data_IF_870828467429
#
_entry.id   IF_870828467429
#
_cell.length_a   1.000
_cell.length_b   1.000
_cell.length_c   1.000
_cell.angle_alpha   90.00
_cell.angle_beta   90.00
_cell.angle_gamma   90.00
#
_symmetry.space_group_name_H-M   'P 1'
#
loop_
_entity.id
_entity.type
_entity.pdbx_description
1 polymer ?
#
# COMPACT_ATOMS: atom_id res chain seq x y z
N UNK A 1 -2.05 -14.34 34.45
CA UNK A 1 -1.68 -13.63 32.46
C UNK A 1 -2.70 -13.94 32.06
N UNK A 2 -3.99 -12.86 32.53
CA UNK A 2 -4.86 -13.00 30.95
C UNK A 2 -4.74 -12.66 29.59
N UNK A 3 -5.05 -14.05 29.51
CA UNK A 3 -5.38 -14.24 28.03
C UNK A 3 -5.98 -13.18 27.33
N UNK A 4 -5.70 -12.06 26.41
CA UNK A 4 -6.33 -11.42 26.27
C UNK A 4 -7.19 -12.16 25.09
N UNK A 5 -8.51 -12.09 25.06
CA UNK A 5 -9.38 -13.04 24.57
C UNK A 5 -9.28 -12.09 23.18
N UNK A 6 -8.79 -12.56 22.05
CA UNK A 6 -8.50 -11.64 20.74
C UNK A 6 -9.03 -12.57 19.62
N UNK A 7 -10.07 -13.70 19.97
CA UNK A 7 -10.67 -14.47 18.76
C UNK A 7 -11.88 -13.32 18.10
N UNK A 8 -12.42 -12.13 18.61
CA UNK A 8 -13.40 -11.24 18.21
C UNK A 8 -12.14 -10.55 17.11
N UNK A 9 -11.38 -10.50 17.19
CA UNK A 9 -10.18 -9.38 16.00
C UNK A 9 -10.01 -10.70 14.74
N UNK A 10 -10.08 -11.46 15.01
CA UNK A 10 -10.42 -12.55 13.37
C UNK A 10 -11.53 -12.41 13.31
N UNK A 11 -12.56 -12.57 13.88
CA UNK A 11 -13.99 -13.02 13.75
C UNK A 11 -14.57 -11.49 12.96
N UNK A 12 -13.57 -10.36 13.06
CA UNK A 12 -13.79 -9.05 12.36
C UNK A 12 -12.90 -9.00 11.31
N UNK A 13 -11.90 -9.20 11.44
CA UNK A 13 -11.59 -9.41 9.95
C UNK A 13 -11.52 -10.32 8.94
N UNK A 14 -12.02 -11.70 9.28
CA UNK A 14 -12.60 -12.57 8.64
C UNK A 14 -14.19 -12.02 8.37
N UNK A 15 -15.04 -11.24 8.73
CA UNK A 15 -16.22 -10.80 8.41
C UNK A 15 -16.18 -9.96 7.01
N UNK A 16 -15.27 -9.00 7.69
CA UNK A 16 -14.71 -7.52 6.63
C UNK A 16 -14.26 -7.94 4.78
N UNK A 17 -13.47 -9.12 5.03
CA UNK A 17 -12.70 -9.76 4.41
C UNK A 17 -12.94 -9.59 2.41
N UNK A 18 -14.84 -10.41 2.62
CA UNK A 18 -14.96 -9.78 0.97
C UNK A 18 -15.34 -8.42 0.89
N UNK A 19 -15.50 -7.79 1.31
CA UNK A 19 -15.74 -6.17 1.02
C UNK A 19 -14.42 -5.60 1.28
N UNK A 20 -13.48 -5.49 1.62
CA UNK A 20 -12.09 -4.72 1.97
C UNK A 20 -11.39 -4.91 0.43
N UNK A 21 -11.14 -6.72 0.13
CA UNK A 21 -10.21 -7.06 -0.99
C UNK A 21 -11.37 -6.96 -2.19
N UNK A 22 -12.63 -6.96 -2.37
CA UNK A 22 -13.47 -6.71 -3.52
C UNK A 22 -13.00 -5.02 -3.73
N UNK A 23 -12.79 -4.13 -3.12
CA UNK A 23 -12.76 -2.71 -2.83
C UNK A 23 -11.49 -2.37 -3.25
N UNK A 24 -10.24 -3.32 -2.92
CA UNK A 24 -8.91 -2.76 -3.15
C UNK A 24 -8.38 -3.58 -4.13
N UNK A 25 -9.52 -4.38 -4.92
CA UNK A 25 -9.34 -5.16 -5.99
C UNK A 25 -9.51 -4.10 -7.19
N UNK A 26 -10.92 -3.65 -7.14
CA UNK A 26 -11.08 -2.42 -8.04
C UNK A 26 -10.06 -1.23 -7.97
N UNK A 27 -9.57 -1.15 -6.71
CA UNK A 27 -8.64 -0.05 -6.78
C UNK A 27 -7.61 -0.17 -7.32
N UNK A 28 -6.93 -1.26 -7.40
CA UNK A 28 -5.63 -1.63 -8.09
C UNK A 28 -6.03 -2.55 -8.97
N UNK A 29 -6.76 -3.21 -9.47
CA UNK A 29 -6.88 -4.04 -11.01
C UNK A 29 -5.79 -5.17 -10.71
N UNK A 30 -5.31 -5.43 -9.50
CA UNK A 30 -4.38 -6.80 -9.06
C UNK A 30 -4.79 -7.06 -7.92
N UNK A 31 -5.07 -8.37 -8.13
CA UNK A 31 -5.34 -9.52 -6.91
C UNK A 31 -4.24 -9.40 -6.17
N UNK A 32 -2.93 -9.66 -6.25
CA UNK A 32 -2.02 -10.15 -5.74
C UNK A 32 -2.23 -8.64 -4.67
N UNK A 33 -1.70 -7.56 -5.80
CA UNK A 33 -1.57 -6.43 -4.64
C UNK A 33 -2.61 -5.72 -3.81
N UNK A 34 -4.12 -6.36 -4.16
CA UNK A 34 -5.33 -6.24 -3.30
C UNK A 34 -5.18 -7.12 -1.78
N UNK A 35 -4.66 -8.04 -1.89
CA UNK A 35 -4.64 -9.12 -1.06
C UNK A 35 -3.41 -8.95 0.36
N UNK A 36 -2.21 -8.19 -0.81
CA UNK A 36 -0.98 -7.40 -0.05
C UNK A 36 -1.42 -6.37 0.63
N UNK A 37 -2.59 -5.91 -0.07
CA UNK A 37 -2.58 -4.25 0.85
C UNK A 37 -3.66 -4.69 1.83
N UNK A 38 -4.87 -5.52 1.64
CA UNK A 38 -5.43 -6.10 3.18
C UNK A 38 -4.74 -6.90 4.12
N UNK A 39 -3.67 -7.37 3.99
CA UNK A 39 -2.73 -8.31 4.96
C UNK A 39 -2.03 -7.23 5.36
N UNK A 40 -1.41 -6.27 5.15
CA UNK A 40 -0.79 -5.27 5.82
C UNK A 40 -1.84 -4.28 6.40
N UNK A 41 -3.21 -4.34 6.26
CA UNK A 41 -4.32 -3.53 6.99
C UNK A 41 -4.04 -4.31 8.37
N UNK A 42 -4.71 -5.96 8.10
CA UNK A 42 -4.63 -6.80 8.59
C UNK A 42 -3.37 -6.88 10.28
N UNK A 43 -2.92 -6.56 9.68
CA UNK A 43 -1.41 -6.46 10.84
C UNK A 43 -1.68 -5.53 11.26
N UNK A 44 -2.31 -4.10 10.65
CA UNK A 44 -2.17 -2.90 11.51
C UNK A 44 -3.27 -2.85 12.67
N UNK A 45 -4.01 -3.64 11.98
CA UNK A 45 -5.46 -4.04 13.10
C UNK A 45 -5.07 -4.61 14.28
N UNK A 46 -4.38 -6.31 13.88
CA UNK A 46 -3.82 -7.15 15.02
C UNK A 46 -3.16 -6.34 15.75
N UNK A 47 -2.47 -4.72 15.64
CA UNK A 47 -1.17 -3.92 16.43
C UNK A 47 -2.30 -3.55 17.61
N UNK A 48 -3.56 -2.71 17.05
CA UNK A 48 -4.03 -1.66 17.55
C UNK A 48 -5.55 -1.97 18.37
N UNK A 49 -6.03 -2.59 17.32
CA UNK A 49 -7.52 -3.24 18.08
C UNK A 49 -7.28 -3.99 19.31
N UNK A 50 -6.73 -4.82 20.16
CA UNK A 50 -6.53 -5.44 21.15
C UNK A 50 -6.75 -4.35 22.44
N UNK A 51 -5.60 -3.32 22.14
CA UNK A 51 -5.57 -1.92 22.91
C UNK A 51 -7.13 -0.87 22.46
N UNK A 52 -7.43 -0.72 21.42
CA UNK A 52 -8.25 0.37 21.07
C UNK A 52 -9.68 0.19 21.17
N UNK A 53 -9.59 -1.06 20.75
CA UNK A 53 -11.01 -1.85 20.12
C UNK A 53 -11.21 -1.86 18.42
N UNK A 54 -12.00 -2.47 18.06
CA UNK A 54 -12.54 -2.50 16.65
C UNK A 54 -12.89 -0.62 16.12
N UNK A 55 -12.63 -0.02 14.95
CA UNK A 55 -13.05 1.16 14.82
C UNK A 55 -14.73 0.64 14.61
N UNK A 56 -15.91 1.88 14.17
CA UNK A 56 -17.09 1.26 14.05
C UNK A 56 -17.65 0.71 12.52
N UNK A 57 -16.64 0.59 11.67
CA UNK A 57 -16.53 -0.37 10.68
C UNK A 57 -15.17 -0.84 10.20
N UNK A 58 -15.22 -1.95 10.57
CA UNK A 58 -13.57 -2.60 10.35
C UNK A 58 -14.04 -2.24 8.86
N UNK A 59 -14.56 -2.99 8.27
CA UNK A 59 -14.21 -3.27 6.68
C UNK A 59 -13.96 -2.19 5.65
N UNK A 60 -14.10 -0.70 6.14
CA UNK A 60 -14.29 0.95 5.51
C UNK A 60 -12.65 1.24 6.23
N UNK A 61 -11.90 0.50 7.17
CA UNK A 61 -11.27 1.21 7.56
C UNK A 61 -9.82 0.13 7.39
N UNK A 62 -9.87 -0.80 6.92
CA UNK A 62 -8.81 -1.99 6.30
C UNK A 62 -9.26 -1.03 4.85
N UNK A 63 -10.18 -1.42 4.40
CA UNK A 63 -9.87 -0.48 2.59
C UNK A 63 -8.83 0.78 3.23
N UNK A 64 -9.46 1.61 4.09
CA UNK A 64 -8.68 2.60 3.93
C UNK A 64 -7.13 2.46 4.16
N UNK A 65 -6.49 2.13 5.61
CA UNK A 65 -5.78 1.78 5.54
C UNK A 65 -4.95 0.75 4.59
N UNK A 66 -5.32 -0.18 4.01
CA UNK A 66 -4.49 -0.91 2.74
C UNK A 66 -4.37 -0.33 1.82
N UNK A 67 -5.23 0.89 0.94
CA UNK A 67 -5.04 1.74 0.13
C UNK A 67 -3.66 2.76 0.70
N UNK A 68 -3.76 3.15 1.43
CA UNK A 68 -2.52 4.09 2.01
C UNK A 68 -1.37 3.56 2.18
N UNK A 69 -1.42 2.20 2.30
CA UNK A 69 0.12 1.78 2.59
C UNK A 69 0.44 1.33 1.17
N UNK A 70 -0.35 0.91 0.79
CA UNK A 70 -0.18 0.26 -0.38
C UNK A 70 0.55 1.41 -1.64
N UNK A 71 -0.12 2.14 -1.50
CA UNK A 71 0.27 3.83 -2.18
C UNK A 71 1.89 4.32 -1.17
N UNK A 72 2.07 4.10 -0.04
CA UNK A 72 3.33 4.33 0.14
C UNK A 72 4.35 3.31 -0.35
N UNK A 73 4.21 1.97 -0.08
CA UNK A 73 5.00 0.96 -0.82
C UNK A 73 5.49 1.64 -2.30
N UNK A 74 4.35 1.69 -3.18
CA UNK A 74 4.26 1.90 -4.68
C UNK A 74 5.46 3.58 -4.57
N UNK A 75 5.18 4.25 -3.70
CA UNK A 75 6.00 5.59 -3.77
C UNK A 75 7.55 5.47 -3.28
N UNK A 76 7.63 4.25 -2.21
CA UNK A 76 9.19 3.86 -2.00
C UNK A 76 9.78 2.97 -2.60
N UNK A 77 9.25 2.30 -3.62
CA UNK A 77 10.15 1.58 -4.52
C UNK A 77 9.83 2.25 -6.00
N UNK A 78 9.30 3.66 -6.11
CA UNK A 78 9.88 3.96 -7.30
C UNK A 78 10.94 5.17 -6.76
N UNK A 79 11.42 5.63 -5.65
CA UNK A 79 12.56 6.20 -4.92
C UNK A 79 13.95 5.43 -4.94
N UNK A 80 13.54 3.93 -4.78
CA UNK A 80 14.56 2.92 -5.01
C UNK A 80 14.99 2.55 -6.09
N UNK A 81 14.83 2.59 -6.93
CA UNK A 81 14.80 2.66 -8.77
C UNK A 81 16.28 3.03 -8.94
N UNK A 82 17.33 2.25 -9.53
CA UNK A 82 18.61 3.10 -9.76
C UNK A 82 18.16 3.98 -10.81
N UNK A 83 18.85 5.53 -10.91
CA UNK A 83 18.94 6.59 -11.94
C UNK A 83 19.15 5.36 -13.03
N UNK A 84 19.09 5.28 -14.50
CA UNK A 84 19.72 4.96 -15.36
C UNK A 84 21.06 5.30 -14.94
N UNK A 85 22.02 4.48 -15.72
CA UNK A 85 23.57 4.36 -15.55
C UNK A 85 24.43 5.30 -16.09
N UNK A 86 23.38 6.18 -16.85
CA UNK A 86 23.85 7.06 -18.46
C UNK A 86 24.03 8.71 -17.92
N UNK A 87 25.51 8.74 -18.17
CA UNK A 87 26.50 10.45 -18.36
C UNK A 87 25.82 10.76 -19.53
N UNK A 88 24.48 9.79 -20.59
CA UNK A 88 24.59 10.28 -22.06
C UNK A 88 23.31 10.74 -22.38
N UNK A 89 22.25 10.89 -21.02
CA UNK A 89 21.09 11.15 -21.28
C UNK A 89 20.62 12.81 -20.87
N UNK A 90 21.92 13.32 -20.54
CA UNK A 90 22.01 14.88 -19.42
C UNK A 90 22.61 16.22 -20.94
N UNK A 91 23.27 15.10 -21.72
CA UNK A 91 24.70 15.47 -23.00
C UNK A 91 23.36 16.31 -24.50
N UNK A 92 22.68 16.33 -24.18
CA UNK A 92 21.86 16.92 -25.88
C UNK A 92 22.71 18.73 -25.81
N UNK A 93 24.33 18.43 -26.19
CA UNK A 93 24.93 19.51 -26.77
C UNK A 93 25.14 20.10 -28.05
N UNK A 94 24.67 18.88 -29.08
CA UNK A 94 24.32 19.03 -30.38
C UNK A 94 23.33 20.79 -30.64
N UNK A 95 22.87 21.42 -29.68
CA UNK A 95 22.17 22.55 -30.15
C UNK A 95 22.69 23.75 -30.13
N UNK A 96 23.85 23.71 -29.76
CA UNK A 96 24.80 24.89 -29.69
C UNK A 96 25.82 25.26 -30.79
N UNK A 97 25.66 24.74 -31.69
CA UNK A 97 26.63 25.71 -32.77
C UNK A 97 26.30 25.19 -34.47
N UNK A 98 25.06 25.65 -34.87
CA UNK A 98 25.03 26.21 -36.31
C UNK A 98 25.75 26.84 -36.71
N UNK A 99 26.85 26.71 -37.23
CA UNK A 99 27.82 27.78 -38.03
C UNK A 99 27.53 28.77 -38.13
N UNK A 100 27.43 30.16 -37.72
CA UNK A 100 27.19 31.40 -38.33
C UNK A 100 28.28 31.64 -39.25
N UNK A 101 28.08 31.46 -40.29
CA UNK A 101 28.77 31.20 -41.79
C UNK A 101 28.66 32.56 -41.91
#
# INVERSE_FOLDING_TARGET
>A
MTTTDTGWVDAALTSARPQAVGALLRYFRDLDAAEEAFQNACLRALQSWPQNGPPRDPAAWLIMVGRNVAIDEVRRSRKQQPLPEDDQAISDLDDAEEEIA
#
